data_IF_391048193883
#
_entry.id   IF_391048193883
#
_cell.length_a   1.000
_cell.length_b   1.000
_cell.length_c   1.000
_cell.angle_alpha   90.00
_cell.angle_beta   90.00
_cell.angle_gamma   90.00
#
_symmetry.space_group_name_H-M   'P 1'
#
loop_
_entity.id
_entity.type
_entity.pdbx_description
1 polymer ?
#
# COMPACT_ATOMS: atom_id res chain seq x y z
N UNK A 1 -78.61 77.45 12.63
CA UNK A 1 -77.65 78.30 13.20
C UNK A 1 -76.56 77.65 13.36
N UNK A 2 -75.45 78.25 12.51
CA UNK A 2 -74.41 78.19 12.66
C UNK A 2 -73.22 77.75 13.73
N UNK A 3 -72.08 77.44 13.33
CA UNK A 3 -70.99 78.30 12.51
C UNK A 3 -69.92 77.32 12.22
N UNK A 4 -68.77 77.94 10.71
CA UNK A 4 -67.91 77.17 10.29
C UNK A 4 -66.94 76.48 11.10
N UNK A 5 -65.90 76.25 10.55
CA UNK A 5 -64.26 75.62 10.25
C UNK A 5 -64.55 74.35 9.52
N UNK A 6 -63.47 74.69 8.41
CA UNK A 6 -62.14 74.71 7.63
C UNK A 6 -61.87 73.81 7.83
N UNK A 7 -60.54 73.49 6.96
CA UNK A 7 -59.35 72.62 6.84
C UNK A 7 -59.32 71.01 7.33
N UNK A 8 -58.96 70.17 5.84
CA UNK A 8 -58.36 70.71 5.07
C UNK A 8 -58.12 69.13 4.20
N UNK A 9 -58.05 69.51 2.80
CA UNK A 9 -57.87 67.88 2.09
C UNK A 9 -56.37 67.45 1.76
N UNK A 10 -56.03 66.13 2.93
CA UNK A 10 -54.64 65.46 2.79
C UNK A 10 -54.46 65.14 1.37
N UNK A 11 -53.79 65.48 0.33
CA UNK A 11 -52.73 65.08 -0.97
C UNK A 11 -52.15 63.69 -0.31
N UNK A 12 -52.20 62.79 -1.25
CA UNK A 12 -51.35 61.96 -0.99
C UNK A 12 -49.53 62.34 -1.81
N UNK A 13 -49.04 62.09 -0.94
CA UNK A 13 -47.47 62.60 -0.69
C UNK A 13 -46.58 61.70 -1.90
N UNK A 14 -46.22 62.32 -3.16
CA UNK A 14 -45.58 61.88 -4.50
C UNK A 14 -44.45 61.43 -3.67
N UNK A 15 -44.10 60.07 -3.92
CA UNK A 15 -42.77 59.38 -3.95
C UNK A 15 -42.24 59.89 -4.61
N UNK A 16 -40.92 61.28 -4.24
CA UNK A 16 -39.94 61.76 -5.62
C UNK A 16 -39.24 60.35 -5.75
N UNK A 17 -39.41 59.69 -6.37
CA UNK A 17 -38.24 58.78 -6.56
C UNK A 17 -36.84 59.41 -7.67
N UNK A 18 -35.89 60.02 -6.48
CA UNK A 18 -35.24 60.94 -6.48
C UNK A 18 -33.76 60.20 -7.00
N UNK A 19 -33.77 60.21 -8.49
CA UNK A 19 -32.76 59.41 -9.38
C UNK A 19 -31.21 59.90 -8.55
N UNK A 20 -30.63 58.47 -7.90
CA UNK A 20 -29.44 59.13 -7.34
C UNK A 20 -28.05 59.75 -7.85
N UNK A 21 -28.18 60.85 -8.33
CA UNK A 21 -26.87 61.04 -9.10
C UNK A 21 -25.66 61.60 -8.20
N UNK A 22 -25.39 60.14 -8.22
CA UNK A 22 -24.10 59.43 -7.43
C UNK A 22 -23.27 60.51 -8.12
N UNK A 23 -22.06 61.51 -7.60
CA UNK A 23 -21.01 62.05 -8.37
C UNK A 23 -19.75 61.02 -8.88
N UNK A 24 -19.69 61.66 -10.30
CA UNK A 24 -18.63 60.29 -10.67
C UNK A 24 -17.55 59.59 -9.58
N UNK A 25 -17.34 60.63 -9.29
CA UNK A 25 -15.77 60.37 -7.97
C UNK A 25 -16.07 59.32 -7.05
N UNK A 26 -17.41 59.25 -6.83
CA UNK A 26 -17.93 58.08 -5.79
C UNK A 26 -17.79 56.82 -6.58
N UNK A 27 -18.13 56.82 -7.88
CA UNK A 27 -18.47 55.86 -8.55
C UNK A 27 -17.21 55.54 -9.01
N UNK A 28 -16.01 56.17 -9.24
CA UNK A 28 -14.75 55.45 -9.58
C UNK A 28 -14.08 55.37 -8.07
N UNK A 29 -14.46 55.60 -7.26
CA UNK A 29 -14.05 55.18 -5.38
C UNK A 29 -14.58 53.80 -5.15
N UNK A 30 -15.73 53.46 -5.67
CA UNK A 30 -16.55 51.95 -5.36
C UNK A 30 -15.60 50.98 -6.41
N UNK A 31 -16.01 51.34 -7.87
CA UNK A 31 -15.20 50.84 -8.84
C UNK A 31 -13.66 50.32 -8.55
N UNK A 32 -12.89 51.36 -8.05
CA UNK A 32 -11.53 51.17 -7.14
C UNK A 32 -11.52 50.11 -6.00
N UNK A 33 -12.12 50.25 -5.44
CA UNK A 33 -12.82 48.96 -4.29
C UNK A 33 -12.86 47.77 -4.64
N UNK A 34 -13.44 47.87 -5.51
CA UNK A 34 -13.77 46.38 -6.47
C UNK A 34 -13.27 45.65 -6.62
N UNK A 35 -12.08 46.45 -7.84
CA UNK A 35 -11.10 46.59 -8.33
C UNK A 35 -10.53 45.50 -7.49
N UNK A 36 -9.69 45.91 -6.46
CA UNK A 36 -8.91 45.22 -5.41
C UNK A 36 -9.40 44.25 -4.35
N UNK A 37 -10.49 44.94 -4.20
CA UNK A 37 -11.20 43.43 -3.59
C UNK A 37 -10.93 42.23 -4.83
N UNK A 38 -11.66 42.39 -5.99
CA UNK A 38 -11.03 41.12 -6.53
C UNK A 38 -9.83 40.67 -6.94
N UNK A 39 -9.47 41.76 -7.25
CA UNK A 39 -7.35 41.43 -7.05
C UNK A 39 -7.51 40.59 -6.00
N UNK A 40 -7.62 40.88 -4.74
CA UNK A 40 -7.15 40.12 -3.15
C UNK A 40 -7.63 38.48 -3.43
N UNK A 41 -9.15 38.74 -4.04
CA UNK A 41 -9.76 36.91 -4.13
C UNK A 41 -9.12 36.41 -5.42
N UNK A 42 -8.31 37.19 -6.41
CA UNK A 42 -7.78 35.84 -7.47
C UNK A 42 -6.67 35.91 -7.24
N UNK A 43 -5.57 36.68 -6.30
CA UNK A 43 -4.65 36.39 -5.86
C UNK A 43 -4.40 35.29 -4.99
N UNK A 44 -5.61 35.20 -3.90
CA UNK A 44 -5.79 34.04 -3.57
C UNK A 44 -5.87 32.97 -3.97
N UNK A 45 -6.74 33.04 -4.95
CA UNK A 45 -7.09 31.49 -5.28
C UNK A 45 -5.34 31.11 -6.49
N UNK A 46 -5.38 31.99 -7.00
CA UNK A 46 -3.54 31.36 -7.51
C UNK A 46 -2.63 31.38 -7.11
N UNK A 47 -2.57 31.48 -5.80
CA UNK A 47 -1.50 31.24 -4.82
C UNK A 47 -1.86 30.12 -4.74
N UNK A 48 -3.09 29.64 -4.20
CA UNK A 48 -3.45 28.53 -3.82
C UNK A 48 -3.33 26.98 -4.61
N UNK A 49 -3.69 27.48 -5.75
CA UNK A 49 -3.10 26.09 -6.69
C UNK A 49 -2.21 26.18 -7.57
N UNK A 50 -1.17 26.88 -7.21
CA UNK A 50 0.32 26.60 -7.26
C UNK A 50 1.28 26.48 -5.92
N UNK A 51 0.49 26.60 -4.73
CA UNK A 51 0.81 25.85 -4.01
C UNK A 51 0.39 23.87 -3.89
N UNK A 52 -0.70 24.16 -4.43
CA UNK A 52 -1.18 22.47 -4.47
C UNK A 52 -0.13 21.72 -5.67
N UNK A 53 0.07 22.00 -6.38
CA UNK A 53 0.77 21.90 -7.56
C UNK A 53 1.94 21.60 -7.43
N UNK A 54 2.74 22.35 -6.48
CA UNK A 54 4.01 21.92 -6.07
C UNK A 54 4.34 21.32 -5.19
N UNK A 55 3.29 20.95 -3.89
CA UNK A 55 2.93 19.70 -2.78
C UNK A 55 2.80 18.54 -3.35
N UNK A 56 1.98 18.55 -4.78
CA UNK A 56 1.71 17.10 -5.73
C UNK A 56 2.93 16.85 -6.44
N UNK A 57 3.68 17.88 -6.58
CA UNK A 57 5.08 17.44 -6.87
C UNK A 57 5.76 17.08 -6.25
N UNK A 58 6.00 17.49 -4.92
CA UNK A 58 7.16 17.20 -3.84
C UNK A 58 6.14 15.61 -3.41
N UNK A 59 5.52 15.58 -2.93
CA UNK A 59 4.68 13.96 -2.90
C UNK A 59 5.12 12.45 -3.95
N UNK A 60 4.90 13.29 -5.11
CA UNK A 60 5.15 12.48 -6.38
C UNK A 60 6.38 11.48 -6.02
N UNK A 61 7.14 12.75 -6.03
CA UNK A 61 9.11 12.58 -5.92
C UNK A 61 9.59 11.55 -4.37
N UNK A 62 8.98 12.04 -3.11
CA UNK A 62 8.82 11.19 -2.01
C UNK A 62 8.20 9.87 -2.20
N UNK A 63 7.23 9.36 -3.32
CA UNK A 63 6.50 8.34 -3.10
C UNK A 63 7.09 7.44 -4.12
N UNK A 64 7.63 7.88 -5.45
CA UNK A 64 8.43 7.13 -6.41
C UNK A 64 9.83 6.75 -5.48
N UNK A 65 11.21 7.51 -4.73
CA UNK A 65 12.26 7.33 -3.63
C UNK A 65 11.32 5.82 -3.03
N UNK A 66 10.15 6.34 -2.14
CA UNK A 66 9.78 5.06 -1.35
C UNK A 66 9.57 3.39 -2.34
N UNK A 67 8.94 3.59 -3.55
CA UNK A 67 8.50 2.68 -3.94
C UNK A 67 9.66 2.00 -4.86
N UNK A 68 10.43 2.48 -5.16
CA UNK A 68 11.86 2.19 -5.88
C UNK A 68 12.85 1.37 -4.61
N UNK A 69 12.58 2.12 -3.31
CA UNK A 69 13.36 1.30 -2.26
C UNK A 69 12.80 -0.22 -1.53
N UNK A 70 11.50 0.53 -1.52
CA UNK A 70 10.38 -1.05 -1.25
C UNK A 70 11.04 -1.99 -2.62
N UNK A 71 10.83 -2.04 -3.74
CA UNK A 71 10.95 -2.69 -4.60
C UNK A 71 12.39 -3.27 -4.84
N UNK A 72 13.68 -2.13 -4.02
CA UNK A 72 15.11 -2.73 -3.89
C UNK A 72 15.33 -3.65 -2.93
N UNK A 73 14.44 -3.33 -1.69
CA UNK A 73 14.64 -4.02 -0.41
C UNK A 73 13.90 -5.42 -0.76
N UNK A 74 12.97 -5.49 -1.05
CA UNK A 74 11.78 -6.70 -1.46
C UNK A 74 12.83 -7.99 -2.43
N UNK A 75 13.35 -7.24 -3.64
CA UNK A 75 14.41 -7.67 -4.49
C UNK A 75 15.63 -8.51 -3.59
N UNK A 76 16.20 -7.77 -3.14
CA UNK A 76 17.50 -8.51 -1.79
C UNK A 76 17.30 -9.05 -1.01
N UNK A 77 15.57 -9.35 -0.25
CA UNK A 77 15.28 -10.86 0.62
C UNK A 77 15.55 -11.47 -0.12
N UNK A 78 14.46 -11.51 -1.38
CA UNK A 78 14.10 -12.75 -2.52
C UNK A 78 15.37 -13.37 -2.68
N UNK A 79 16.79 -12.14 -3.56
CA UNK A 79 17.82 -12.63 -3.62
C UNK A 79 18.50 -13.45 -2.76
N UNK A 80 18.52 -13.29 -1.40
CA UNK A 80 19.48 -13.52 -0.25
C UNK A 80 18.91 -15.14 -0.21
N UNK A 81 17.47 -15.28 -0.07
CA UNK A 81 16.28 -16.44 0.22
C UNK A 81 16.86 -17.23 -1.17
N UNK A 82 17.35 -17.05 -2.08
CA UNK A 82 17.64 -17.84 -3.52
C UNK A 82 19.02 -18.03 -3.65
N UNK A 83 19.61 -17.18 -2.63
CA UNK A 83 21.28 -17.53 -2.49
C UNK A 83 20.81 -18.49 -1.51
N UNK A 84 20.69 -18.89 -0.12
CA UNK A 84 20.62 -19.71 0.96
C UNK A 84 19.98 -21.19 0.20
N UNK A 85 19.16 -20.79 -0.55
CA UNK A 85 18.54 -22.39 -1.17
C UNK A 85 19.93 -22.66 -2.55
N UNK A 86 20.22 -22.02 -3.00
CA UNK A 86 21.63 -22.18 -4.06
C UNK A 86 22.71 -23.08 -2.99
N UNK A 87 22.88 -22.32 -1.75
CA UNK A 87 24.04 -23.14 -0.93
C UNK A 87 23.60 -24.29 -0.48
N UNK A 88 22.17 -24.95 -0.45
CA UNK A 88 21.15 -25.73 0.53
C UNK A 88 21.90 -27.11 -0.98
N UNK A 89 21.59 -26.43 -2.11
CA UNK A 89 21.17 -27.55 -3.07
C UNK A 89 22.70 -27.32 -3.82
N UNK A 90 23.40 -26.60 -3.47
CA UNK A 90 25.27 -27.43 -4.36
C UNK A 90 26.00 -28.11 -2.66
N UNK A 91 25.32 -28.06 -1.71
CA UNK A 91 25.64 -29.52 -0.87
C UNK A 91 25.93 -30.19 -1.18
N UNK A 92 27.11 -31.09 -0.87
CA UNK A 92 27.56 -32.18 -1.81
C UNK A 92 27.13 -33.47 -1.02
N UNK A 93 26.59 -33.14 0.59
CA UNK A 93 25.87 -34.34 1.50
C UNK A 93 24.62 -34.09 0.92
N UNK A 94 24.06 -33.34 0.28
CA UNK A 94 22.38 -33.29 0.42
C UNK A 94 22.61 -34.40 -1.55
N UNK A 95 23.55 -33.72 -2.61
CA UNK A 95 23.64 -34.61 -3.51
C UNK A 95 23.82 -36.03 -3.43
N UNK A 96 25.11 -36.33 -2.72
CA UNK A 96 25.60 -37.68 -2.41
C UNK A 96 24.01 -38.64 -2.24
N UNK A 97 23.32 -37.87 -0.93
CA UNK A 97 21.90 -38.67 -0.26
C UNK A 97 20.80 -38.97 -0.97
N UNK A 98 20.97 -37.54 -1.91
CA UNK A 98 19.69 -37.79 -3.26
C UNK A 98 19.92 -38.47 -4.45
N UNK A 99 21.18 -38.63 -4.27
CA UNK A 99 21.56 -39.90 -5.46
C UNK A 99 21.65 -41.14 -5.21
N UNK A 100 22.19 -41.59 -4.20
CA UNK A 100 21.47 -42.68 -3.82
C UNK A 100 20.05 -43.32 -3.02
N UNK A 101 18.82 -42.57 -3.02
CA UNK A 101 17.50 -41.77 -3.05
C UNK A 101 16.78 -42.43 -4.65
N UNK A 102 17.85 -41.57 -5.52
CA UNK A 102 17.68 -41.78 -6.79
C UNK A 102 17.40 -43.11 -7.19
N UNK A 103 18.46 -43.70 -7.07
CA UNK A 103 19.09 -45.05 -7.58
C UNK A 103 18.14 -46.29 -6.70
N UNK A 104 17.97 -46.19 -5.30
CA UNK A 104 17.04 -46.65 -4.80
C UNK A 104 15.89 -46.80 -5.62
N UNK A 105 14.76 -45.66 -5.86
CA UNK A 105 13.77 -46.00 -6.40
C UNK A 105 13.53 -46.66 -7.49
N UNK A 106 14.78 -47.05 -8.32
CA UNK A 106 14.40 -48.14 -9.84
C UNK A 106 14.64 -49.44 -9.15
N UNK A 107 14.84 -49.96 -7.91
CA UNK A 107 15.20 -51.34 -7.61
C UNK A 107 13.85 -51.93 -6.72
N UNK A 108 13.00 -50.75 -6.20
CA UNK A 108 12.01 -51.03 -5.74
C UNK A 108 11.78 -51.40 -4.24
N UNK A 109 12.87 -51.45 -3.15
CA UNK A 109 13.41 -52.20 -2.42
C UNK A 109 13.48 -51.21 -1.40
N UNK A 110 12.87 -50.73 0.07
CA UNK A 110 13.00 -50.12 0.97
C UNK A 110 14.20 -50.79 1.79
N UNK A 111 14.99 -50.54 1.54
CA UNK A 111 16.94 -50.56 2.48
C UNK A 111 17.14 -50.00 3.51
N UNK A 112 17.17 -50.77 4.73
CA UNK A 112 17.21 -49.52 6.03
C UNK A 112 18.61 -48.20 5.65
N UNK A 113 19.22 -48.47 4.76
CA UNK A 113 20.05 -47.40 4.03
C UNK A 113 19.35 -46.32 3.84
N UNK A 114 18.40 -46.72 2.76
CA UNK A 114 17.39 -45.70 1.75
C UNK A 114 16.37 -44.89 2.92
N UNK A 115 16.04 -45.63 4.14
CA UNK A 115 15.32 -44.57 5.35
C UNK A 115 16.34 -44.03 6.63
N UNK A 116 17.36 -44.47 6.83
CA UNK A 116 18.50 -43.46 7.17
C UNK A 116 18.70 -42.42 6.51
N UNK A 117 19.22 -42.46 5.38
CA UNK A 117 19.09 -41.62 3.79
C UNK A 117 18.05 -40.23 4.30
N UNK A 118 16.69 -40.31 4.20
CA UNK A 118 15.35 -40.00 4.06
C UNK A 118 15.51 -38.97 5.64
N UNK A 119 15.77 -39.99 6.17
CA UNK A 119 15.75 -39.06 8.13
C UNK A 119 16.89 -38.19 8.43
N UNK A 120 18.32 -38.35 7.55
CA UNK A 120 18.96 -37.56 7.39
C UNK A 120 18.77 -36.12 6.89
N UNK A 121 18.26 -36.69 5.53
CA UNK A 121 17.79 -35.71 5.02
C UNK A 121 16.46 -34.69 5.28
N UNK A 122 15.33 -35.38 6.05
CA UNK A 122 14.51 -34.16 6.47
C UNK A 122 14.98 -33.32 7.48
N UNK A 123 15.66 -34.31 8.14
CA UNK A 123 16.72 -33.15 10.07
C UNK A 123 17.87 -32.51 9.21
N UNK A 124 18.31 -32.29 8.26
CA UNK A 124 19.05 -31.30 7.13
C UNK A 124 18.05 -30.03 6.65
N UNK A 125 16.94 -30.21 5.89
CA UNK A 125 15.82 -29.39 5.56
C UNK A 125 15.37 -28.83 6.78
N UNK A 126 14.86 -29.52 7.99
CA UNK A 126 14.28 -29.23 9.27
C UNK A 126 15.27 -28.25 9.89
N UNK A 127 16.39 -28.20 9.84
CA UNK A 127 17.71 -27.07 10.97
C UNK A 127 17.97 -26.38 9.45
N UNK A 128 17.81 -26.35 7.96
CA UNK A 128 17.66 -25.15 7.30
C UNK A 128 16.31 -24.19 7.64
N UNK A 129 15.52 -24.58 7.19
CA UNK A 129 14.00 -24.35 7.35
C UNK A 129 13.75 -23.47 8.63
N UNK A 130 14.49 -23.76 9.86
CA UNK A 130 14.07 -23.45 11.39
C UNK A 130 15.47 -21.74 11.00
N UNK A 131 16.66 -22.14 11.08
CA UNK A 131 17.81 -21.29 10.61
C UNK A 131 17.41 -20.10 9.58
N UNK A 132 16.84 -20.77 8.58
CA UNK A 132 16.76 -19.50 7.30
C UNK A 132 15.49 -18.95 7.58
N UNK A 133 14.33 -19.22 7.92
CA UNK A 133 12.83 -18.50 8.56
C UNK A 133 11.87 -19.02 7.21
N UNK A 134 12.36 -20.45 6.86
CA UNK A 134 11.08 -21.03 5.90
C UNK A 134 10.17 -21.94 6.92
N UNK A 135 10.28 -21.64 8.02
CA UNK A 135 9.45 -22.19 8.74
C UNK A 135 8.26 -20.96 9.43
N UNK A 136 6.80 -21.15 9.06
CA UNK A 136 5.77 -20.70 9.46
C UNK A 136 5.25 -21.10 10.83
N UNK A 137 4.57 -20.03 11.79
CA UNK A 137 4.19 -20.34 12.78
C UNK A 137 3.09 -21.26 12.81
N UNK A 138 2.99 -22.44 13.20
CA UNK A 138 1.51 -23.21 13.07
C UNK A 138 0.25 -22.64 13.25
N UNK A 139 -0.44 -22.17 11.93
CA UNK A 139 -1.87 -21.96 11.92
C UNK A 139 -2.74 -22.92 12.16
N UNK A 140 -2.97 -23.46 13.81
CA UNK A 140 -3.62 -24.56 14.13
C UNK A 140 -3.34 -24.59 15.92
N UNK A 141 -4.15 -25.81 16.09
CA UNK A 141 -4.81 -25.45 17.73
C UNK A 141 -2.93 -26.52 18.03
N UNK A 142 -2.74 -25.76 18.90
CA UNK A 142 -0.99 -26.42 19.72
C UNK A 142 -1.94 -27.84 20.50
N UNK A 143 -3.49 -27.72 20.88
CA UNK A 143 -3.75 -29.56 21.66
C UNK A 143 -3.60 -30.51 20.32
N UNK A 144 -3.49 -31.37 20.50
CA UNK A 144 -3.38 -32.78 19.54
C UNK A 144 -4.92 -32.97 19.45
N UNK A 145 -6.09 -32.41 18.85
CA UNK A 145 -6.93 -32.90 17.77
C UNK A 145 -7.15 -33.44 16.93
N UNK A 146 -7.33 -34.30 16.10
CA UNK A 146 -7.29 -34.86 14.93
C UNK A 146 -7.55 -33.75 13.75
N UNK A 147 -7.25 -32.84 13.72
CA UNK A 147 -7.04 -32.21 12.34
C UNK A 147 -6.24 -31.99 11.70
N UNK A 148 -5.92 -31.88 10.38
CA UNK A 148 -4.92 -31.73 9.16
C UNK A 148 -4.08 -30.65 9.44
N UNK A 149 -3.45 -30.31 10.25
CA UNK A 149 -2.19 -29.22 10.25
C UNK A 149 -1.83 -28.98 8.25
N UNK A 150 -2.81 -28.22 7.99
CA UNK A 150 -2.12 -27.31 6.67
C UNK A 150 -0.36 -27.34 6.99
N UNK A 151 0.01 -27.70 6.59
CA UNK A 151 1.81 -27.18 6.81
C UNK A 151 1.53 -25.56 5.50
N UNK A 152 2.13 -24.82 6.49
CA UNK A 152 2.26 -23.09 6.00
C UNK A 152 3.28 -22.68 5.34
N UNK A 153 4.53 -22.89 5.95
CA UNK A 153 5.47 -22.78 5.31
C UNK A 153 6.57 -24.05 5.46
N UNK A 154 7.75 -24.22 4.79
CA UNK A 154 8.76 -25.68 5.12
C UNK A 154 9.50 -25.90 4.08
N UNK A 155 10.71 -26.59 3.94
CA UNK A 155 11.08 -27.15 2.84
C UNK A 155 11.28 -28.68 2.37
N UNK A 156 11.25 -28.32 0.59
CA UNK A 156 10.45 -29.63 0.48
C UNK A 156 11.95 -30.16 -0.85
N UNK A 157 12.14 -31.77 -0.71
CA UNK A 157 13.14 -31.84 -2.11
C UNK A 157 12.55 -32.95 -2.88
N UNK A 158 12.39 -32.22 -4.60
CA UNK A 158 11.23 -32.92 -5.33
C UNK A 158 12.04 -33.40 -6.56
N UNK A 159 11.73 -35.11 -6.97
CA UNK A 159 12.12 -35.60 -8.05
C UNK A 159 12.16 -34.75 -9.14
N UNK A 160 12.84 -35.46 -10.31
CA UNK A 160 12.90 -35.15 -12.15
C UNK A 160 11.12 -35.01 -12.10
N UNK A 161 10.42 -36.34 -11.38
CA UNK A 161 9.21 -36.71 -11.68
C UNK A 161 8.19 -35.80 -10.96
N UNK A 162 8.74 -34.44 -10.07
CA UNK A 162 7.77 -33.43 -9.64
C UNK A 162 7.24 -34.20 -8.27
N UNK A 163 7.63 -34.86 -7.88
CA UNK A 163 7.38 -35.89 -6.60
C UNK A 163 8.47 -35.79 -5.63
N UNK A 164 7.38 -35.48 -4.30
CA UNK A 164 8.76 -34.77 -2.92
C UNK A 164 9.14 -36.35 -2.83
N UNK A 165 9.98 -36.08 -2.48
CA UNK A 165 10.91 -37.29 -1.84
C UNK A 165 10.82 -36.76 -0.26
N UNK A 166 11.52 -35.78 0.16
CA UNK A 166 11.29 -35.37 1.56
C UNK A 166 10.73 -33.74 1.43
N UNK A 167 10.04 -33.77 2.62
CA UNK A 167 9.42 -32.85 3.42
C UNK A 167 9.66 -32.27 4.36
N UNK A 168 9.37 -31.11 5.15
CA UNK A 168 8.97 -30.87 6.58
C UNK A 168 7.97 -29.86 6.70
#
# INVERSE_FOLDING_TARGET
>A
MTAMAKTDAATPGSARMGVLRLPLRSIAIWLALLLVCFGGVFGILSFTEEGRARDLRAWQSRLHILADGRAAAVNAWLGSHYARLGELADNASLQLYLTQLGLAKGDGQTSPAIEASRGYLYNLLLATAEREGFMAAPVGSDVAANVRRVGVAGLALLGPDGRILVAT
#
